data_IF_620924110757
#
_entry.id   IF_620924110757
#
_cell.length_a   1.000
_cell.length_b   1.000
_cell.length_c   1.000
_cell.angle_alpha   90.00
_cell.angle_beta   90.00
_cell.angle_gamma   90.00
#
_symmetry.space_group_name_H-M   'P 1'
#
loop_
_entity.id
_entity.type
_entity.pdbx_description
1 polymer ?
#
# COMPACT_ATOMS: atom_id res chain seq x y z
N UNK A 1 54.31 -3.25 26.71
CA UNK A 1 53.90 -2.36 25.82
C UNK A 1 52.48 -2.96 25.48
N UNK A 2 51.28 -3.25 26.23
CA UNK A 2 49.79 -3.68 26.42
C UNK A 2 49.19 -2.77 25.67
N UNK A 3 48.56 -3.03 24.49
CA UNK A 3 47.87 -1.51 23.60
C UNK A 3 46.28 -2.37 23.57
N UNK A 4 45.59 -1.86 24.61
CA UNK A 4 44.13 -1.63 25.59
C UNK A 4 43.15 -1.50 23.88
N UNK A 5 43.29 -2.25 23.07
CA UNK A 5 42.10 -2.50 22.04
C UNK A 5 40.64 -2.86 22.62
N UNK A 6 40.18 -2.97 23.86
CA UNK A 6 38.99 -3.67 24.14
C UNK A 6 37.80 -2.59 24.27
N UNK A 7 37.87 -1.76 24.19
CA UNK A 7 36.97 -0.20 23.96
C UNK A 7 36.29 -0.28 22.32
N UNK A 8 36.82 -0.60 21.24
CA UNK A 8 36.37 -1.01 19.99
C UNK A 8 35.39 -1.57 19.42
N UNK A 9 34.64 -2.75 20.19
CA UNK A 9 33.98 -3.59 20.02
C UNK A 9 32.71 -3.32 20.24
N UNK A 10 32.43 -2.96 21.54
CA UNK A 10 31.18 -2.15 22.18
C UNK A 10 30.67 -1.71 21.62
N UNK A 11 30.73 -0.26 20.17
CA UNK A 11 30.21 0.41 19.79
C UNK A 11 29.26 0.05 18.72
N UNK A 12 29.71 -1.14 17.78
CA UNK A 12 29.49 -1.74 16.35
C UNK A 12 28.24 -2.57 16.75
N UNK A 13 27.63 -3.02 18.24
CA UNK A 13 26.59 -3.99 18.23
C UNK A 13 25.41 -3.03 18.48
N UNK A 14 25.87 -1.79 18.78
CA UNK A 14 24.76 -1.07 18.90
C UNK A 14 23.42 -0.43 17.93
N UNK A 15 24.45 -0.46 16.94
CA UNK A 15 23.09 0.49 15.74
C UNK A 15 23.16 -1.06 14.26
N UNK A 16 22.93 -2.32 15.00
CA UNK A 16 22.32 -2.93 13.97
C UNK A 16 20.80 -2.83 14.73
N UNK A 17 20.73 -2.61 15.69
CA UNK A 17 19.09 -2.83 16.74
C UNK A 17 18.30 -1.44 16.14
N UNK A 18 18.19 -1.12 15.03
CA UNK A 18 17.38 0.67 14.25
C UNK A 18 17.05 0.55 13.32
N UNK A 19 17.29 -1.01 12.45
CA UNK A 19 16.46 -1.44 11.31
C UNK A 19 15.54 -2.05 11.45
N UNK A 20 13.91 -1.42 11.51
CA UNK A 20 13.24 -1.70 11.66
C UNK A 20 12.29 -2.53 10.66
N UNK A 21 12.35 -3.67 10.21
CA UNK A 21 11.55 -4.14 8.61
C UNK A 21 10.27 -3.18 9.29
N UNK A 22 9.97 -2.73 7.43
CA UNK A 22 8.61 -1.61 6.73
C UNK A 22 7.79 -2.84 6.81
N UNK A 23 6.92 -2.90 7.61
CA UNK A 23 5.63 -4.00 7.29
C UNK A 23 5.30 -4.12 6.36
N UNK A 24 5.02 -5.27 5.92
CA UNK A 24 4.79 -5.85 4.66
C UNK A 24 3.09 -5.36 4.24
N UNK A 25 2.35 -5.06 3.42
CA UNK A 25 0.99 -4.86 2.98
C UNK A 25 -0.02 -6.06 3.70
N UNK A 26 -0.85 -5.91 4.21
CA UNK A 26 -1.80 -7.12 5.04
C UNK A 26 -2.56 -6.80 3.81
N UNK A 27 -3.23 -7.73 2.91
CA UNK A 27 -3.44 -7.88 1.26
C UNK A 27 -5.10 -8.48 1.84
N UNK A 28 -5.58 -9.46 2.82
CA UNK A 28 -6.90 -9.56 3.33
C UNK A 28 -7.14 -8.57 3.78
N UNK A 29 -6.86 -7.81 4.56
CA UNK A 29 -6.89 -6.41 5.20
C UNK A 29 -7.41 -5.46 4.18
N UNK A 30 -7.00 -5.03 2.82
CA UNK A 30 -7.22 -4.25 2.09
C UNK A 30 -8.42 -4.84 1.19
N UNK A 31 -8.61 -6.20 1.22
CA UNK A 31 -9.52 -6.57 0.18
C UNK A 31 -10.85 -6.19 1.24
N UNK A 32 -10.98 -6.25 2.63
CA UNK A 32 -11.91 -5.92 3.43
C UNK A 32 -12.07 -4.12 2.97
N UNK A 33 -10.80 -3.44 3.23
CA UNK A 33 -11.44 -2.45 3.44
C UNK A 33 -12.15 -2.03 1.70
N UNK A 34 -11.62 -2.78 0.73
CA UNK A 34 -11.94 -2.54 -0.58
C UNK A 34 -13.55 -2.68 -0.24
N UNK A 35 -14.02 -3.65 -0.17
CA UNK A 35 -15.28 -4.44 0.02
C UNK A 35 -15.97 -3.28 0.87
N UNK A 36 -15.76 -2.39 1.78
CA UNK A 36 -16.86 -2.11 2.55
C UNK A 36 -16.63 -0.47 2.20
N UNK A 37 -15.54 -0.09 1.42
CA UNK A 37 -15.33 1.56 1.09
C UNK A 37 -16.00 1.97 -0.03
N UNK A 38 -15.10 0.88 -1.00
CA UNK A 38 -15.17 1.15 -2.74
C UNK A 38 -16.15 0.80 -3.69
N UNK A 39 -16.38 -0.47 -3.10
CA UNK A 39 -17.26 -1.62 -3.79
C UNK A 39 -18.39 -0.78 -4.47
N UNK A 40 -18.92 0.37 -3.40
CA UNK A 40 -20.32 0.85 -3.76
C UNK A 40 -19.91 1.63 -5.41
N UNK A 41 -18.45 2.20 -5.60
CA UNK A 41 -18.60 3.10 -6.78
C UNK A 41 -17.46 1.80 -7.66
N UNK A 42 -16.75 1.07 -7.39
CA UNK A 42 -15.63 0.76 -8.10
C UNK A 42 -15.94 -1.39 -8.48
N UNK A 43 -15.78 -1.69 -8.92
CA UNK A 43 -15.87 -3.18 -9.26
C UNK A 43 -14.26 -3.28 -9.19
N UNK A 44 -14.58 -4.20 -7.75
CA UNK A 44 -13.70 -4.33 -6.92
C UNK A 44 -12.59 -5.53 -7.05
N UNK A 45 -13.40 -6.60 -7.85
CA UNK A 45 -12.41 -7.97 -8.44
C UNK A 45 -11.22 -7.96 -9.04
N UNK A 46 -10.56 -9.17 -9.54
CA UNK A 46 -9.41 -9.36 -10.32
C UNK A 46 -10.18 -9.85 -11.61
N UNK A 47 -11.53 -9.77 -11.61
CA UNK A 47 -11.77 -9.95 -13.44
C UNK A 47 -12.37 -8.64 -14.00
N UNK A 48 -11.94 -8.45 -15.63
CA UNK A 48 -12.61 -7.54 -16.20
C UNK A 48 -14.20 -7.48 -16.18
N UNK A 49 -14.77 -6.30 -15.95
CA UNK A 49 -16.09 -6.10 -15.51
C UNK A 49 -16.45 -6.81 -17.20
N UNK A 50 -17.56 -7.87 -17.05
CA UNK A 50 -18.37 -8.22 -18.63
C UNK A 50 -18.57 -7.24 -19.21
N UNK A 51 -19.17 -6.05 -19.23
CA UNK A 51 -19.21 -4.72 -19.71
C UNK A 51 -18.56 -3.42 -19.91
N UNK A 52 -18.07 -2.60 -20.87
CA UNK A 52 -16.97 -1.74 -20.40
C UNK A 52 -17.97 -0.32 -19.44
N UNK A 53 -17.75 -0.39 -18.61
CA UNK A 53 -18.18 0.26 -17.74
C UNK A 53 -18.06 1.96 -17.78
N UNK A 54 -19.27 2.80 -17.37
CA UNK A 54 -19.28 4.06 -17.36
C UNK A 54 -19.13 4.48 -15.77
N UNK A 55 -18.22 5.07 -15.62
CA UNK A 55 -17.55 6.22 -14.64
C UNK A 55 -16.27 5.41 -13.84
N UNK A 56 -16.49 5.12 -12.32
CA UNK A 56 -14.75 5.12 -11.66
C UNK A 56 -14.45 3.90 -12.40
N UNK A 57 -12.79 3.25 -12.93
CA UNK A 57 -12.10 2.30 -13.38
C UNK A 57 -12.38 1.15 -12.58
N UNK A 58 -12.37 0.02 -12.86
CA UNK A 58 -12.27 -1.27 -12.14
C UNK A 58 -10.90 -1.28 -11.05
N UNK A 59 -10.71 -2.00 -10.26
CA UNK A 59 -9.70 -2.06 -9.39
C UNK A 59 -8.54 -2.96 -10.56
N UNK A 60 -8.63 -3.57 -11.75
CA UNK A 60 -8.59 -4.54 -12.53
C UNK A 60 -8.07 -3.85 -13.60
N UNK A 61 -8.78 -2.70 -13.91
CA UNK A 61 -7.91 -1.52 -14.75
C UNK A 61 -6.76 -0.95 -14.40
N UNK A 62 -6.76 -0.35 -12.72
CA UNK A 62 -6.39 0.72 -12.28
C UNK A 62 -4.63 -0.15 -12.17
N UNK A 63 -5.07 -1.32 -11.40
CA UNK A 63 -3.56 -2.79 -11.85
C UNK A 63 -2.58 -2.92 -12.52
N UNK A 64 -3.63 -2.71 -14.04
CA UNK A 64 -3.02 -2.72 -15.66
C UNK A 64 -2.38 -1.29 -15.70
N UNK A 65 -3.10 -0.32 -15.19
CA UNK A 65 -2.90 0.85 -15.54
C UNK A 65 -1.64 1.54 -14.99
N UNK A 66 -1.18 2.72 -15.81
CA UNK A 66 0.38 3.15 -15.56
C UNK A 66 0.67 3.59 -14.22
N UNK A 67 -0.51 3.80 -13.58
CA UNK A 67 0.17 3.97 -12.12
C UNK A 67 1.32 3.37 -10.73
N UNK A 68 1.88 3.85 -10.83
CA UNK A 68 3.00 3.18 -9.23
C UNK A 68 1.94 3.21 -7.75
N UNK A 69 2.92 1.96 -7.06
CA UNK A 69 2.34 2.37 -5.69
C UNK A 69 2.35 3.43 -5.13
N UNK A 70 3.29 4.47 -5.26
CA UNK A 70 3.74 5.76 -4.98
C UNK A 70 2.76 6.49 -5.45
N UNK A 71 2.14 6.87 -6.73
CA UNK A 71 1.18 7.25 -7.01
C UNK A 71 -0.42 6.96 -6.70
N UNK A 72 -0.41 5.78 -6.57
CA UNK A 72 -1.65 5.26 -5.97
C UNK A 72 -1.82 5.76 -4.60
N UNK A 73 -0.75 5.77 -4.20
CA UNK A 73 -0.57 6.00 -2.30
C UNK A 73 -0.79 7.97 -2.14
N UNK A 74 -0.33 8.72 -3.18
CA UNK A 74 -0.35 10.17 -3.47
C UNK A 74 -2.13 10.47 -3.41
N UNK A 75 -2.46 9.85 -5.01
CA UNK A 75 -4.33 9.82 -4.85
C UNK A 75 -5.23 9.34 -3.80
N UNK A 76 -5.52 8.02 -3.13
CA UNK A 76 -5.46 8.13 -1.96
C UNK A 76 -5.56 8.83 -0.90
N UNK A 77 -4.58 9.23 -0.67
CA UNK A 77 -4.41 10.68 0.26
C UNK A 77 -4.59 11.60 -0.16
N UNK A 78 -5.22 12.05 -1.11
CA UNK A 78 -5.86 13.41 -1.36
C UNK A 78 -7.05 12.53 -2.61
N UNK A 79 -8.04 12.09 -2.34
CA UNK A 79 -8.53 12.12 -3.26
C UNK A 79 -9.11 12.91 -3.91
N UNK A 80 -9.78 13.62 -5.31
CA UNK A 80 -10.56 13.94 -5.43
C UNK A 80 -11.78 13.69 -6.81
N UNK A 81 -12.01 14.68 -7.58
CA UNK A 81 -13.67 14.48 -7.89
C UNK A 81 -14.99 13.80 -7.42
N UNK A 82 -15.62 12.91 -7.94
CA UNK A 82 -16.52 12.63 -7.22
C UNK A 82 -16.17 11.47 -6.26
N UNK A 83 -14.84 11.03 -5.47
CA UNK A 83 -14.58 9.73 -5.00
C UNK A 83 -14.47 10.59 -3.46
N UNK A 84 -15.08 10.31 -3.06
CA UNK A 84 -14.93 11.00 -1.49
C UNK A 84 -13.87 10.99 -0.57
N UNK A 85 -13.54 11.54 0.32
CA UNK A 85 -11.78 12.07 0.87
C UNK A 85 -12.53 10.49 2.52
N UNK A 86 -11.98 9.22 2.11
CA UNK A 86 -12.71 8.45 3.28
C UNK A 86 -10.89 8.47 4.50
N UNK A 87 -10.50 9.64 4.92
CA UNK A 87 -9.40 9.55 5.75
C UNK A 87 -8.54 8.34 5.88
N UNK A 88 -8.25 7.92 5.03
CA UNK A 88 -7.35 6.48 5.42
C UNK A 88 -6.37 7.04 5.90
N UNK A 89 -5.83 5.91 7.08
CA UNK A 89 -4.61 5.95 7.32
C UNK A 89 -3.36 5.41 6.39
N UNK A 90 -2.20 5.57 6.59
CA UNK A 90 -1.32 5.23 5.70
C UNK A 90 -1.16 3.70 5.45
N UNK A 91 -1.10 3.23 7.09
CA UNK A 91 -1.24 1.68 6.55
C UNK A 91 -2.41 0.94 6.36
N UNK A 92 -3.63 1.48 5.75
CA UNK A 92 -5.08 1.08 5.30
C UNK A 92 -4.92 1.70 3.92
N UNK A 93 -4.11 2.65 3.62
CA UNK A 93 -3.51 2.60 1.99
C UNK A 93 -2.50 1.79 1.34
N UNK A 94 -1.37 1.54 2.60
CA UNK A 94 -0.82 0.73 1.91
C UNK A 94 -1.23 -0.91 1.78
N UNK A 95 -2.52 -0.91 2.95
CA UNK A 95 -3.07 -2.70 2.48
C UNK A 95 -3.78 -2.05 1.44
N UNK A 96 -4.76 -1.47 0.85
CA UNK A 96 -5.35 -1.10 -0.18
C UNK A 96 -4.51 -1.81 -1.75
N UNK A 97 -3.33 -0.87 -1.76
CA UNK A 97 -2.18 -1.05 -2.47
C UNK A 97 -1.57 -2.11 -2.83
N UNK A 98 -1.15 -3.11 -1.63
CA UNK A 98 -1.49 -4.46 -1.80
C UNK A 98 -2.50 -5.35 -2.32
N UNK A 99 -3.37 -5.11 -1.68
CA UNK A 99 -5.08 -6.05 -2.55
C UNK A 99 -4.48 -5.22 -4.34
N UNK A 100 -4.50 -3.99 -4.75
CA UNK A 100 -4.41 -3.76 -5.64
C UNK A 100 -3.38 -4.43 -6.54
N UNK A 101 -2.55 -4.36 -6.43
CA UNK A 101 -1.15 -5.06 -6.78
C UNK A 101 -1.55 -6.88 -6.89
N UNK A 102 -2.12 -7.04 -6.38
CA UNK A 102 -2.72 -8.40 -6.55
C UNK A 102 -3.01 -8.61 -8.01
N UNK A 103 -4.23 -7.99 -8.08
CA UNK A 103 -5.12 -7.97 -9.43
C UNK A 103 -4.37 -7.53 -10.97
N UNK A 104 -2.91 -7.37 -11.08
CA UNK A 104 -1.63 -7.68 -11.75
C UNK A 104 -2.19 -8.65 -12.89
#
# INVERSE_FOLDING_TARGET
MQLRFAGFWLFLSAILAAVRPAAAANVPRGTQLAQQWCANCHVIGGKPPATTQQGPPSFHAIAQGPLNADQLRAFLSHPHGAMPDLALSRSEIDDLIGYISTLR
#
